data_IF_571346493429
#
_entry.id   IF_571346493429
#
_cell.length_a   1.000
_cell.length_b   1.000
_cell.length_c   1.000
_cell.angle_alpha   90.00
_cell.angle_beta   90.00
_cell.angle_gamma   90.00
#
_symmetry.space_group_name_H-M   'P 1'
#
loop_
_entity.id
_entity.type
_entity.pdbx_description
1 polymer ?
#
# COMPACT_ATOMS: atom_id res chain seq x y z
N UNK A 1 2.07 19.28 -17.52
CA UNK A 1 2.23 18.17 -16.38
C UNK A 1 3.50 17.20 -16.86
N UNK A 2 4.71 17.19 -16.46
CA UNK A 2 5.63 16.30 -16.80
C UNK A 2 5.54 14.84 -16.09
N UNK A 3 6.23 14.07 -17.38
CA UNK A 3 6.17 12.20 -17.02
C UNK A 3 6.45 11.79 -16.00
N UNK A 4 7.53 12.23 -15.49
CA UNK A 4 8.17 11.96 -14.36
C UNK A 4 7.01 12.34 -13.55
N UNK A 5 6.62 13.18 -13.39
CA UNK A 5 5.60 13.65 -11.91
C UNK A 5 4.58 12.62 -11.90
N UNK A 6 3.89 12.06 -12.57
CA UNK A 6 2.61 11.08 -12.88
C UNK A 6 3.67 9.69 -12.92
N UNK A 7 4.57 9.49 -13.29
CA UNK A 7 5.15 8.30 -13.26
C UNK A 7 5.49 7.77 -11.48
N UNK A 8 5.90 8.67 -10.55
CA UNK A 8 5.84 9.02 -9.30
C UNK A 8 4.70 9.14 -9.14
N UNK A 9 3.65 9.62 -9.24
CA UNK A 9 2.36 9.35 -8.10
C UNK A 9 1.61 8.34 -8.38
N UNK A 10 1.97 7.63 -9.62
CA UNK A 10 2.03 6.19 -9.73
C UNK A 10 2.21 5.09 -9.21
N UNK A 11 3.27 5.47 -8.90
CA UNK A 11 4.68 4.63 -7.94
C UNK A 11 4.42 4.62 -6.52
N UNK A 12 3.55 5.48 -6.04
CA UNK A 12 3.08 6.05 -4.99
C UNK A 12 1.55 5.05 -4.31
N UNK A 13 0.72 5.64 -5.69
CA UNK A 13 0.03 5.24 -5.81
C UNK A 13 -0.17 3.68 -5.46
N UNK A 14 0.38 3.28 -6.55
CA UNK A 14 0.37 1.30 -6.40
C UNK A 14 0.99 0.75 -5.56
N UNK A 15 1.86 1.20 -4.68
CA UNK A 15 2.48 1.09 -2.81
C UNK A 15 1.58 0.96 -2.22
N UNK A 16 0.77 2.22 -2.39
CA UNK A 16 -0.31 2.55 -1.07
C UNK A 16 -1.35 1.53 -1.70
N UNK A 17 -2.35 1.01 -2.51
CA UNK A 17 -3.22 0.63 -2.59
C UNK A 17 -2.93 -0.95 -2.53
N UNK A 18 -2.00 -1.38 -2.74
CA UNK A 18 -1.87 -2.96 -2.26
C UNK A 18 -2.57 -3.67 -1.67
N UNK A 19 -2.35 -4.82 -0.79
CA UNK A 19 -3.38 -5.71 -0.35
C UNK A 19 -4.26 -5.50 0.58
N UNK A 20 -3.89 -4.12 1.33
CA UNK A 20 -4.68 -3.54 2.38
C UNK A 20 -5.70 -2.84 2.09
N UNK A 21 -6.19 -2.76 0.27
CA UNK A 21 -7.57 -2.25 0.19
C UNK A 21 -8.67 -3.40 0.57
N UNK A 22 -7.95 -4.39 0.08
CA UNK A 22 -9.10 -6.32 0.15
C UNK A 22 -9.83 -6.39 1.47
N UNK A 23 -8.45 -5.53 2.64
CA UNK A 23 -9.35 -5.65 3.93
C UNK A 23 -10.05 -4.74 4.50
N UNK A 24 -10.02 -3.81 3.79
CA UNK A 24 -10.73 -2.28 4.14
C UNK A 24 -12.46 -3.04 4.25
N UNK A 25 -13.13 -3.11 2.84
CA UNK A 25 -14.89 -3.83 3.69
C UNK A 25 -14.91 -4.57 4.71
N UNK A 26 -14.49 -5.41 4.94
CA UNK A 26 -14.70 -6.18 6.11
C UNK A 26 -14.37 -5.99 7.49
N UNK A 27 -13.01 -4.78 7.89
CA UNK A 27 -13.35 -3.87 8.75
C UNK A 27 -14.27 -2.91 8.91
N UNK A 28 -14.77 -1.99 8.03
CA UNK A 28 -15.80 -1.53 7.97
C UNK A 28 -17.10 -1.99 8.17
N UNK A 29 -17.44 -2.94 7.82
CA UNK A 29 -18.54 -3.90 7.76
C UNK A 29 -18.41 -4.16 9.69
N UNK A 30 -17.40 -4.66 9.76
CA UNK A 30 -17.53 -5.19 11.92
C UNK A 30 -17.54 -4.22 12.79
N UNK A 31 -16.98 -2.60 11.97
CA UNK A 31 -16.54 -1.55 12.93
C UNK A 31 -18.02 -0.44 12.77
N UNK A 32 -18.44 -0.78 11.80
CA UNK A 32 -19.57 0.60 11.30
C UNK A 32 -18.82 1.37 10.40
N UNK A 33 -19.58 2.06 9.69
CA UNK A 33 -18.95 2.51 8.38
C UNK A 33 -18.56 3.99 8.58
N UNK A 34 -19.28 4.70 9.95
CA UNK A 34 -18.64 5.76 10.82
C UNK A 34 -17.27 5.56 11.35
N UNK A 35 -16.56 4.35 11.58
CA UNK A 35 -15.80 4.12 12.41
C UNK A 35 -14.90 4.00 11.92
N UNK A 36 -14.82 3.44 10.23
CA UNK A 36 -14.01 3.27 9.22
C UNK A 36 -13.45 4.39 8.69
N UNK A 37 -14.28 5.39 8.57
CA UNK A 37 -14.25 6.48 7.96
C UNK A 37 -13.34 7.91 8.98
N UNK A 38 -13.25 7.27 10.03
CA UNK A 38 -12.75 8.45 11.39
C UNK A 38 -11.62 7.91 11.16
N UNK A 39 -11.29 6.51 11.37
CA UNK A 39 -9.48 6.06 11.43
C UNK A 39 -9.06 6.18 10.13
N UNK A 40 -9.71 6.15 9.00
CA UNK A 40 -9.63 6.83 7.37
C UNK A 40 -8.66 7.83 7.12
N UNK A 41 -9.28 9.07 8.40
CA UNK A 41 -9.04 10.28 7.94
C UNK A 41 -7.86 10.46 9.04
N UNK A 42 -7.92 9.95 10.56
CA UNK A 42 -6.96 10.02 11.17
C UNK A 42 -5.80 9.29 10.82
N UNK A 43 -5.94 8.08 10.79
CA UNK A 43 -4.49 7.76 10.03
C UNK A 43 -3.93 8.14 8.83
N UNK A 44 -4.79 8.20 7.78
CA UNK A 44 -4.73 9.17 6.46
C UNK A 44 -3.92 10.65 6.72
N UNK A 45 -4.40 11.51 7.34
CA UNK A 45 -3.55 12.38 7.94
C UNK A 45 -1.86 12.06 8.38
N UNK A 46 -2.04 11.17 9.58
CA UNK A 46 -0.67 10.95 10.07
C UNK A 46 0.13 10.24 8.69
N UNK A 47 -0.10 9.68 8.07
CA UNK A 47 0.44 8.78 6.82
C UNK A 47 0.62 9.67 5.73
N UNK A 48 0.12 10.86 5.57
CA UNK A 48 0.42 12.00 4.42
C UNK A 48 1.50 12.81 5.54
N UNK A 49 1.48 13.03 7.08
CA UNK A 49 2.65 13.72 7.74
C UNK A 49 3.49 12.86 7.51
N UNK A 50 3.92 11.71 7.54
CA UNK A 50 5.00 10.94 7.92
C UNK A 50 5.67 11.19 6.42
N UNK A 51 4.81 10.29 5.28
CA UNK A 51 5.26 10.43 3.72
C UNK A 51 6.00 12.06 3.34
N UNK A 52 5.36 12.88 4.19
CA UNK A 52 6.14 14.05 3.74
C UNK A 52 7.34 14.71 4.53
N UNK A 53 7.54 14.38 5.43
CA UNK A 53 8.37 14.41 6.51
C UNK A 53 9.54 13.40 5.97
N UNK A 54 9.20 12.01 5.88
CA UNK A 54 10.34 11.59 5.12
C UNK A 54 10.75 11.58 4.01
N UNK A 55 9.66 12.47 2.62
CA UNK A 55 10.44 13.52 1.81
C UNK A 55 11.41 14.07 1.82
N UNK A 56 11.13 15.04 2.67
CA UNK A 56 11.72 16.03 3.28
C UNK A 56 13.37 16.08 3.43
N UNK A 57 13.22 15.09 4.58
CA UNK A 57 14.54 13.87 5.26
C UNK A 57 15.38 13.41 3.79
N UNK A 58 14.52 12.88 2.93
CA UNK A 58 15.32 12.50 1.76
C UNK A 58 15.91 13.64 0.88
N UNK A 59 15.10 14.77 0.48
CA UNK A 59 15.79 15.83 -0.13
C UNK A 59 17.33 16.61 0.67
N UNK A 60 16.59 16.60 1.65
CA UNK A 60 18.06 17.56 2.38
C UNK A 60 19.03 16.70 2.95
N UNK A 61 19.25 15.18 2.79
CA UNK A 61 20.33 14.70 2.28
C UNK A 61 20.92 14.19 1.72
N UNK A 62 22.52 14.67 1.52
CA UNK A 62 22.75 14.23 0.38
C UNK A 62 23.56 12.49 0.03
N UNK A 63 23.43 12.42 -1.00
CA UNK A 63 23.79 10.89 -1.16
C UNK A 63 22.51 10.41 -1.96
N UNK A 64 22.75 9.22 -2.45
CA UNK A 64 21.03 7.78 -2.05
C UNK A 64 21.36 6.93 -0.62
N UNK A 65 20.09 7.06 -0.08
CA UNK A 65 20.06 5.96 1.05
C UNK A 65 19.03 4.95 0.36
N UNK A 66 18.74 3.99 1.62
CA UNK A 66 17.83 3.51 1.63
C UNK A 66 17.41 3.83 3.21
N UNK A 67 15.91 3.58 3.65
CA UNK A 67 15.92 3.88 4.94
C UNK A 67 16.13 3.66 5.92
N UNK A 68 17.42 2.49 6.52
CA UNK A 68 17.71 1.95 7.36
C UNK A 68 19.14 3.25 7.17
N UNK A 69 19.62 3.89 5.39
CA UNK A 69 20.76 4.34 5.88
C UNK A 69 20.63 5.78 5.87
N UNK A 70 19.45 6.34 6.31
CA UNK A 70 18.79 7.29 6.86
C UNK A 70 18.87 7.46 8.06
N UNK A 71 17.75 6.31 8.84
CA UNK A 71 18.27 5.80 10.09
C UNK A 71 19.50 5.97 10.58
N UNK A 72 20.61 5.18 10.31
CA UNK A 72 22.17 5.55 10.52
C UNK A 72 22.19 6.72 10.69
N UNK A 73 22.28 7.52 9.66
CA UNK A 73 23.08 9.13 9.30
C UNK A 73 22.19 10.10 10.60
N UNK A 74 20.67 10.26 11.35
CA UNK A 74 20.32 10.92 11.83
C UNK A 74 19.73 10.10 13.39
N UNK A 75 19.76 8.53 13.06
CA UNK A 75 19.71 8.07 15.05
C UNK A 75 21.08 7.28 15.15
N UNK A 76 22.15 7.38 14.18
CA UNK A 76 23.30 6.45 14.87
C UNK A 76 22.91 4.87 14.58
N UNK A 77 23.75 4.00 14.74
CA UNK A 77 24.07 2.65 14.73
C UNK A 77 22.37 1.85 15.49
N UNK A 78 22.12 2.56 16.82
CA UNK A 78 20.92 1.74 16.64
C UNK A 78 19.65 1.98 15.79
N UNK A 79 19.80 3.40 15.63
CA UNK A 79 18.65 3.90 14.62
C UNK A 79 18.44 2.60 13.42
N UNK A 80 19.31 1.94 12.65
CA UNK A 80 19.68 1.85 11.72
C UNK A 80 19.55 0.66 11.38
N UNK A 81 20.05 -0.37 13.05
CA UNK A 81 19.73 -2.03 13.29
C UNK A 81 17.80 -1.49 13.57
N UNK A 82 17.46 -1.17 14.19
CA UNK A 82 15.76 -0.65 14.64
C UNK A 82 15.34 -1.04 13.22
N UNK A 83 15.68 -0.29 12.39
CA UNK A 83 14.46 0.31 11.11
C UNK A 83 14.85 -0.80 9.74
N UNK A 84 16.36 -1.50 10.14
CA UNK A 84 16.29 -2.65 9.11
C UNK A 84 15.39 -3.95 9.78
N UNK A 85 15.54 -4.10 11.06
CA UNK A 85 14.53 -4.79 11.33
C UNK A 85 12.73 -4.98 11.29
N UNK A 86 12.57 -3.57 11.25
CA UNK A 86 11.23 -3.07 10.94
C UNK A 86 10.84 -3.42 9.80
N UNK A 87 11.69 -3.08 9.46
CA UNK A 87 11.69 -2.87 7.28
C UNK A 87 11.39 -4.07 7.06
N UNK A 88 12.26 -5.35 7.43
CA UNK A 88 12.37 -6.58 6.74
C UNK A 88 11.20 -7.41 7.69
N UNK A 89 10.88 -7.38 9.13
CA UNK A 89 9.69 -7.58 9.42
C UNK A 89 8.67 -7.38 8.68
N UNK A 90 8.47 -6.04 8.42
CA UNK A 90 7.12 -5.60 7.78
C UNK A 90 6.61 -6.22 6.28
N UNK A 91 8.10 -6.24 5.58
CA UNK A 91 7.89 -6.57 4.15
C UNK A 91 7.98 -8.31 4.20
N UNK A 92 8.53 -9.12 5.10
CA UNK A 92 7.93 -10.22 5.03
C UNK A 92 6.76 -10.69 5.77
N UNK A 93 6.04 -9.86 6.86
CA UNK A 93 4.74 -9.76 6.92
C UNK A 93 3.88 -9.67 5.72
N UNK A 94 3.81 -8.32 5.15
CA UNK A 94 3.29 -8.14 3.79
C UNK A 94 3.29 -9.31 2.81
N UNK A 95 4.97 -9.81 2.36
CA UNK A 95 4.27 -10.78 1.26
C UNK A 95 3.40 -12.49 1.83
N UNK A 96 3.53 -12.21 2.96
CA UNK A 96 2.85 -13.09 3.78
C UNK A 96 1.22 -13.17 3.50
N UNK A 97 1.06 -11.97 3.52
CA UNK A 97 -0.88 -11.28 3.47
C UNK A 97 -0.80 -11.67 2.38
N UNK A 98 -0.26 -11.36 1.58
CA UNK A 98 -0.34 -11.55 0.09
C UNK A 98 -0.66 -12.86 -0.48
N UNK A 99 0.23 -13.69 -0.09
CA UNK A 99 0.07 -15.21 -0.46
C UNK A 99 -0.89 -15.88 0.19
N UNK A 100 -1.22 -15.52 1.64
CA UNK A 100 -2.85 -16.25 2.07
C UNK A 100 -3.75 -15.60 1.30
N UNK A 101 -3.92 -14.57 0.91
CA UNK A 101 -5.26 -13.55 0.11
C UNK A 101 -5.49 -13.75 -0.60
N UNK A 102 -4.02 -13.76 -1.97
CA UNK A 102 -4.59 -13.85 -3.11
C UNK A 102 -5.13 -15.89 -3.42
N UNK A 103 -4.57 -16.62 -2.51
CA UNK A 103 -4.68 -17.41 -2.02
C UNK A 103 -6.26 -18.36 -1.88
N UNK A 104 -6.45 -17.29 -0.83
CA UNK A 104 -8.28 -17.70 -0.87
C UNK A 104 -8.91 -17.20 -1.75
N UNK A 105 -8.46 -15.87 -2.37
CA UNK A 105 -9.46 -15.26 -3.22
C UNK A 105 -9.50 -15.98 -4.67
N UNK A 106 -8.43 -17.02 -5.48
CA UNK A 106 -8.14 -17.70 -6.22
C UNK A 106 -8.64 -19.21 -5.70
N UNK A 107 -9.09 -19.61 -4.54
CA UNK A 107 -9.39 -20.33 -4.52
C UNK A 107 -11.27 -20.49 -4.61
N UNK A 108 -11.77 -19.14 -4.50
CA UNK A 108 -12.93 -18.72 -4.27
C UNK A 108 -13.78 -18.60 -5.56
N UNK A 109 -12.66 -18.08 -6.84
CA UNK A 109 -12.71 -18.54 -8.02
C UNK A 109 -13.20 -19.14 -8.82
N UNK A 110 -11.92 -20.33 -8.67
CA UNK A 110 -11.74 -21.50 -9.23
C UNK A 110 -12.56 -22.49 -8.40
N UNK A 111 -13.60 -23.07 -9.06
CA UNK A 111 -14.40 -24.16 -9.03
C UNK A 111 -13.54 -25.21 -8.30
N UNK A 112 -13.38 -26.59 -7.35
CA UNK A 112 -12.99 -27.42 -6.97
C UNK A 112 -12.83 -26.90 -5.32
N UNK A 113 -12.43 -28.57 -5.10
CA UNK A 113 -11.59 -28.57 -3.58
C UNK A 113 -9.77 -28.41 -3.29
N UNK A 114 -9.77 -27.24 -4.21
CA UNK A 114 -8.63 -27.10 -4.00
C UNK A 114 -7.80 -26.44 -2.70
N UNK A 115 -7.12 -27.04 -1.76
CA UNK A 115 -6.73 -25.98 -0.94
C UNK A 115 -6.08 -24.51 -1.50
N UNK A 116 -6.36 -23.27 -0.82
CA UNK A 116 -5.86 -22.20 -0.85
C UNK A 116 -4.39 -21.99 -0.85
N UNK A 117 -3.76 -22.93 0.11
CA UNK A 117 -2.59 -23.16 0.45
C UNK A 117 -1.63 -23.28 -1.15
N UNK A 118 -2.14 -24.06 -2.20
CA UNK A 118 -1.66 -24.35 -4.13
C UNK A 118 -1.94 -22.90 -4.30
N UNK A 119 -2.90 -22.54 -4.80
CA UNK A 119 -3.07 -21.12 -5.11
C UNK A 119 -1.83 -19.99 -4.72
N UNK A 120 -1.47 -20.12 -3.11
CA UNK A 120 -0.57 -19.36 -2.98
C UNK A 120 0.70 -19.80 -3.39
N UNK A 121 0.98 -20.79 -3.64
CA UNK A 121 2.23 -21.36 -4.01
C UNK A 121 2.80 -21.31 -5.64
N UNK A 122 1.30 -21.45 -6.22
CA UNK A 122 1.32 -21.06 -7.59
C UNK A 122 1.41 -19.63 -8.37
N UNK A 123 0.92 -18.88 -7.29
CA UNK A 123 1.17 -17.11 -7.42
C UNK A 123 2.45 -16.55 -6.88
N UNK A 124 3.36 -17.14 -5.83
CA UNK A 124 4.68 -17.08 -5.43
C UNK A 124 5.40 -17.75 -6.73
N UNK A 125 5.60 -18.35 -7.33
CA UNK A 125 5.68 -19.22 -8.34
C UNK A 125 6.12 -18.40 -9.60
N UNK A 126 5.00 -17.88 -9.62
CA UNK A 126 4.40 -17.14 -10.65
C UNK A 126 5.33 -15.64 -10.69
N UNK A 127 5.38 -15.05 -9.52
CA UNK A 127 5.39 -13.92 -9.52
C UNK A 127 7.23 -14.10 -9.12
N UNK A 128 7.91 -15.33 -8.06
CA UNK A 128 9.34 -15.66 -8.71
C UNK A 128 9.93 -15.53 -9.97
N UNK A 129 9.14 -16.02 -10.70
CA UNK A 129 9.49 -16.09 -12.61
C UNK A 129 9.85 -14.67 -12.88
N UNK A 130 8.39 -14.07 -12.85
CA UNK A 130 8.29 -12.86 -13.49
C UNK A 130 9.44 -12.00 -12.71
N UNK A 131 9.83 -11.72 -11.58
CA UNK A 131 11.01 -11.40 -11.10
C UNK A 131 12.40 -11.54 -11.89
N UNK A 132 12.91 -12.52 -12.34
CA UNK A 132 13.70 -12.84 -13.40
C UNK A 132 14.24 -11.92 -13.95
N UNK A 133 13.33 -11.28 -14.76
CA UNK A 133 13.44 -9.98 -15.77
C UNK A 133 13.71 -8.77 -15.00
N UNK A 134 14.00 -8.43 -14.42
CA UNK A 134 14.33 -7.43 -12.79
C UNK A 134 13.28 -6.66 -12.98
N UNK A 135 13.59 -5.24 -12.00
CA UNK A 135 12.97 -4.26 -11.99
C UNK A 135 12.12 -3.46 -13.08
N UNK A 136 12.49 -3.58 -14.25
CA UNK A 136 12.10 -2.79 -15.31
C UNK A 136 10.86 -3.37 -16.05
N UNK A 137 10.74 -4.76 -16.30
CA UNK A 137 9.08 -5.28 -16.51
C UNK A 137 8.46 -4.83 -15.32
N UNK A 138 8.36 -5.09 -14.29
CA UNK A 138 7.50 -4.90 -12.74
C UNK A 138 7.14 -2.92 -13.50
N UNK A 139 8.25 -2.23 -13.89
CA UNK A 139 7.32 -1.17 -13.65
C UNK A 139 6.38 -0.64 -14.49
N UNK A 140 6.54 -1.14 -15.99
CA UNK A 140 5.76 -1.42 -17.16
C UNK A 140 4.38 -2.03 -16.63
N UNK A 141 4.69 -3.24 -16.14
CA UNK A 141 2.93 -3.77 -15.21
C UNK A 141 2.43 -2.79 -14.55
N UNK A 142 2.99 -2.40 -13.09
CA UNK A 142 2.75 -1.50 -12.60
C UNK A 142 1.88 -0.57 -12.70
N UNK A 143 2.21 0.26 -13.46
CA UNK A 143 1.31 1.32 -14.44
C UNK A 143 0.06 0.79 -14.73
N UNK A 144 0.28 -0.32 -15.37
CA UNK A 144 -1.35 -0.47 -16.09
C UNK A 144 -2.10 -1.43 -15.05
N UNK A 145 -1.45 -2.31 -13.96
CA UNK A 145 -2.30 -2.62 -12.93
C UNK A 145 -2.73 -1.30 -12.36
N UNK A 146 -2.25 -0.93 -11.47
CA UNK A 146 -3.15 0.60 -11.02
C UNK A 146 -3.92 1.30 -11.78
N UNK A 147 -3.99 1.31 -12.87
CA UNK A 147 -5.31 1.71 -13.75
C UNK A 147 -6.01 0.55 -13.73
N UNK A 148 -6.20 -0.49 -13.90
CA UNK A 148 -7.04 -1.92 -14.10
C UNK A 148 -8.12 -1.81 -12.65
N UNK A 149 -6.92 -1.51 -11.14
CA UNK A 149 -7.26 -1.64 -10.23
C UNK A 149 -8.30 -0.32 -9.70
N UNK A 150 -7.96 0.50 -10.43
CA UNK A 150 -9.18 1.97 -10.13
C UNK A 150 -10.27 1.84 -11.03
N UNK A 151 -10.07 0.98 -11.92
CA UNK A 151 -11.66 0.56 -13.24
C UNK A 151 -12.29 -0.47 -12.42
N UNK A 152 -11.43 -1.73 -12.04
CA UNK A 152 -12.59 -2.22 -11.52
C UNK A 152 -12.97 -1.92 -10.29
N UNK A 153 -12.37 -0.98 -9.08
CA UNK A 153 -13.01 -0.65 -8.02
C UNK A 153 -14.43 0.41 -8.41
N UNK A 154 -14.24 1.45 -9.19
CA UNK A 154 -15.10 2.19 -9.98
C UNK A 154 -16.12 1.48 -10.77
N UNK A 155 -16.16 0.20 -11.35
CA UNK A 155 -17.23 -0.19 -12.05
C UNK A 155 -17.85 -1.06 -10.79
N UNK A 156 -17.24 -1.61 -9.74
CA UNK A 156 -17.69 -2.72 -8.50
C UNK A 156 -18.74 -1.27 -7.85
N UNK A 157 -18.15 -0.18 -7.61
CA UNK A 157 -18.90 0.60 -7.17
C UNK A 157 -20.38 1.27 -7.99
N UNK A 158 -19.67 1.70 -9.06
CA UNK A 158 -21.17 1.60 -10.57
C UNK A 158 -22.16 0.96 -10.12
N UNK A 159 -21.72 -0.82 -10.69
CA UNK A 159 -22.58 -1.93 -9.90
C UNK A 159 -23.43 -2.17 -8.83
N UNK A 160 -23.32 -1.58 -7.55
CA UNK A 160 -23.68 -1.41 -6.68
C UNK A 160 -24.04 -0.29 -6.36
N UNK A 161 -23.52 0.73 -6.59
CA UNK A 161 -24.31 2.17 -6.16
C UNK A 161 -25.76 2.31 -6.05
N UNK A 162 -26.58 1.53 -6.77
CA UNK A 162 -28.12 1.71 -6.90
C UNK A 162 -28.74 0.79 -5.87
N UNK A 163 -28.07 -0.10 -5.09
CA UNK A 163 -28.39 -1.20 -3.98
C UNK A 163 -27.58 -0.28 -2.63
N UNK A 164 -27.40 0.70 -2.71
CA UNK A 164 -26.54 1.32 -1.39
C UNK A 164 -27.97 1.86 -0.61
N UNK A 165 -27.91 1.27 0.37
CA UNK A 165 -28.91 1.59 1.67
C UNK A 165 -27.84 2.60 2.12
N UNK A 166 -28.40 3.88 2.38
CA UNK A 166 -27.95 4.74 3.30
C UNK A 166 -28.15 4.69 4.89
N UNK A 167 -28.89 3.56 5.52
CA UNK A 167 -28.56 3.60 7.11
C UNK A 167 -27.69 2.63 7.33
N UNK A 168 -26.74 1.99 6.64
CA UNK A 168 -25.59 1.09 6.44
C UNK A 168 -24.47 2.84 6.90
N UNK A 169 -24.34 3.20 6.18
CA UNK A 169 -23.36 4.64 6.37
C UNK A 169 -23.43 5.36 7.80
N UNK A 170 -24.39 5.30 8.15
CA UNK A 170 -24.58 5.70 9.76
C UNK A 170 -24.54 5.04 10.94
N UNK A 171 -23.95 3.64 10.54
CA UNK A 171 -23.48 3.05 11.48
C UNK A 171 -21.98 2.75 11.96
N UNK A 172 -22.30 2.66 13.35
CA UNK A 172 -21.62 2.97 14.56
C UNK A 172 -21.04 1.79 15.33
N UNK A 173 -20.05 1.15 15.61
CA UNK A 173 -20.01 -0.09 16.59
C UNK A 173 -19.00 0.34 17.38
N UNK A 174 -18.97 0.53 18.92
CA UNK A 174 -17.98 0.87 19.55
C UNK A 174 -17.05 -0.07 20.42
N UNK A 175 -18.12 -1.10 20.42
CA UNK A 175 -17.14 -2.51 20.89
C UNK A 175 -15.64 -2.95 19.86
N UNK A 176 -16.21 -2.84 18.78
CA UNK A 176 -15.30 -2.97 17.95
C UNK A 176 -14.19 -1.46 17.29
N UNK A 177 -14.41 -0.69 17.91
CA UNK A 177 -13.79 0.83 17.23
C UNK A 177 -12.40 0.34 17.15
N UNK A 178 -11.50 -0.40 17.59
CA UNK A 178 -10.77 -0.60 17.64
C UNK A 178 -9.99 -1.37 15.90
N UNK A 179 -10.83 -2.20 15.96
CA UNK A 179 -10.42 -3.06 14.64
C UNK A 179 -10.21 -2.24 13.35
N UNK A 180 -10.25 -1.39 12.74
CA UNK A 180 -9.87 -0.83 11.18
C UNK A 180 -8.53 -0.25 11.59
N UNK A 181 -7.79 -0.40 12.82
CA UNK A 181 -6.59 0.64 13.12
C UNK A 181 -5.74 0.19 12.34
N UNK A 182 -5.07 -1.21 12.45
CA UNK A 182 -4.31 -2.29 11.86
C UNK A 182 -4.45 -2.18 9.78
N UNK A 183 -5.40 -2.60 10.05
CA UNK A 183 -5.73 -2.60 8.10
C UNK A 183 -5.81 -1.45 7.97
N UNK A 184 -6.75 -0.35 8.28
CA UNK A 184 -6.34 0.83 7.57
C UNK A 184 -4.80 1.89 7.76
N UNK A 185 -3.67 1.70 8.56
CA UNK A 185 -2.33 1.57 8.77
C UNK A 185 -2.25 0.84 7.42
N UNK A 186 -2.18 -0.46 7.42
CA UNK A 186 -1.38 -1.60 6.47
C UNK A 186 -1.38 -0.76 5.05
N UNK A 187 -3.06 -0.44 5.02
CA UNK A 187 -3.90 0.36 3.56
C UNK A 187 -3.16 1.48 3.50
N UNK A 188 -2.36 2.11 4.06
CA UNK A 188 -2.16 3.82 3.71
C UNK A 188 -0.45 3.48 3.89
N UNK A 189 0.46 2.34 4.00
CA UNK A 189 1.58 2.27 3.84
C UNK A 189 2.27 2.43 2.64
N UNK A 190 3.16 3.81 2.88
CA UNK A 190 3.57 4.20 1.67
C UNK A 190 4.98 4.77 1.56
N UNK A 191 5.12 4.67 2.93
CA UNK A 191 6.82 5.51 3.21
C UNK A 191 8.04 4.63 2.98
N UNK A 192 7.69 3.46 2.73
CA UNK A 192 8.73 2.58 2.26
C UNK A 192 9.54 3.09 0.88
N UNK A 193 8.58 3.25 -0.20
CA UNK A 193 8.91 3.53 -1.12
C UNK A 193 9.32 5.30 -1.03
N UNK A 194 9.24 6.39 -0.44
CA UNK A 194 10.01 7.80 -0.98
C UNK A 194 11.41 7.79 -1.01
N UNK A 195 12.34 7.05 -0.78
CA UNK A 195 13.30 7.12 -1.21
C UNK A 195 13.85 6.85 -2.44
N UNK A 196 12.96 5.53 -3.04
CA UNK A 196 13.24 5.27 -4.31
C UNK A 196 12.44 6.77 -5.60
N UNK A 197 10.95 7.57 -4.89
CA UNK A 197 10.49 8.14 -5.18
C UNK A 197 11.47 9.47 -5.63
N UNK A 198 12.10 9.45 -4.77
CA UNK A 198 13.27 10.53 -5.22
C UNK A 198 14.21 10.74 -5.87
N UNK A 199 14.35 9.17 -6.14
CA UNK A 199 15.48 8.99 -7.70
C UNK A 199 14.58 9.36 -8.85
N UNK A 200 13.35 8.46 -8.90
CA UNK A 200 12.38 8.70 -9.68
C UNK A 200 12.37 10.69 -10.39
N UNK A 201 12.04 10.88 -9.64
CA UNK A 201 11.99 12.52 -9.87
C UNK A 201 13.36 13.37 -10.06
N UNK A 202 14.37 12.78 -9.68
CA UNK A 202 15.68 13.61 -9.90
C UNK A 202 15.77 14.79 -11.02
N UNK A 203 16.50 15.68 -10.36
CA UNK A 203 15.96 16.84 -11.11
C UNK A 203 14.91 17.91 -11.27
N UNK A 204 13.36 17.44 -10.58
CA UNK A 204 12.41 17.80 -10.59
C UNK A 204 11.76 17.46 -9.10
N UNK A 205 12.57 17.85 -7.78
CA UNK A 205 12.74 17.58 -6.62
C UNK A 205 11.11 18.51 -6.04
N UNK A 206 11.13 19.92 -6.48
CA UNK A 206 10.29 20.53 -6.09
C UNK A 206 8.71 20.32 -6.39
N UNK A 207 8.74 18.73 -7.16
CA UNK A 207 7.36 18.24 -7.21
C UNK A 207 6.97 16.72 -6.47
N UNK A 208 8.01 16.74 -5.62
CA UNK A 208 7.96 15.43 -4.66
C UNK A 208 6.80 15.84 -3.42
N UNK A 209 6.81 16.74 -3.16
CA UNK A 209 6.02 17.35 -1.99
C UNK A 209 4.51 17.17 -2.65
N UNK A 210 4.29 17.89 -3.95
CA UNK A 210 3.08 17.47 -5.04
C UNK A 210 2.51 15.75 -5.17
N UNK A 211 3.55 14.45 -5.34
CA UNK A 211 3.47 13.57 -5.49
C UNK A 211 2.71 12.98 -4.64
N UNK A 212 3.12 13.62 -3.26
CA UNK A 212 3.06 12.64 -2.20
C UNK A 212 1.45 13.08 -1.44
N UNK A 213 0.95 14.14 -1.80
CA UNK A 213 0.04 14.44 -1.56
C UNK A 213 -1.06 14.46 -2.30
#
# INVERSE_FOLDING_TARGET
>A
MNKKFWATTFTLTGTIIGAGILGLPYVFAKSGFLVGIFWLIVLGAVMVFVNLALGEITLRTRGKHQLSGYAEKYLGKWGKYAMLISVLFGIYSALLAYLIGEGQSLAQLIPGNIPPLVFGIIFWLVMTLLLKEGLKGLKKIETWGVIAIIAIILGIFARFAPELNTSNLMTWSTPNFAIPIGVVMFALLGFTSIPELRQEIKGQEKYLKRAII
#
